data_IF_662051360570
#
_entry.id   IF_662051360570
#
_cell.length_a   1.000
_cell.length_b   1.000
_cell.length_c   1.000
_cell.angle_alpha   90.00
_cell.angle_beta   90.00
_cell.angle_gamma   90.00
#
_symmetry.space_group_name_H-M   'P 1'
#
loop_
_entity.id
_entity.type
_entity.pdbx_description
1 polymer ?
#
# COMPACT_ATOMS: atom_id res chain seq x y z
N UNK A 1 13.10 -13.55 32.33
CA UNK A 1 13.95 -13.32 30.77
C UNK A 1 13.25 -12.48 29.89
N UNK A 2 13.97 -11.30 29.44
CA UNK A 2 13.00 -10.48 27.92
C UNK A 2 13.14 -10.91 26.99
N UNK A 3 12.25 -11.42 26.43
CA UNK A 3 12.31 -11.50 24.73
C UNK A 3 12.62 -10.66 24.08
N UNK A 4 13.85 -10.68 23.20
CA UNK A 4 14.71 -9.56 22.66
C UNK A 4 13.23 -8.83 21.55
N UNK A 5 12.83 -7.65 21.51
CA UNK A 5 12.37 -6.83 20.87
C UNK A 5 12.80 -6.57 19.54
N UNK A 6 12.53 -7.44 18.68
CA UNK A 6 12.78 -7.44 17.04
C UNK A 6 12.12 -5.82 16.73
N UNK A 7 13.10 -4.77 16.53
CA UNK A 7 12.39 -4.05 15.85
C UNK A 7 12.04 -4.23 14.37
N UNK A 8 10.81 -3.52 14.11
CA UNK A 8 9.95 -3.72 12.81
C UNK A 8 10.68 -2.97 12.03
N UNK A 9 10.68 -3.86 11.17
CA UNK A 9 11.72 -3.79 9.23
C UNK A 9 10.46 -2.27 9.15
N UNK A 10 11.37 -1.37 8.25
CA UNK A 10 10.94 -0.16 7.56
C UNK A 10 10.66 -0.52 6.16
N UNK A 11 9.71 -0.45 5.36
CA UNK A 11 9.23 -0.31 4.01
C UNK A 11 10.71 0.24 3.42
N UNK A 12 11.43 1.13 3.09
CA UNK A 12 12.59 1.49 2.85
C UNK A 12 13.69 0.77 2.46
N UNK A 13 13.94 -0.71 2.94
CA UNK A 13 14.68 -1.09 3.05
C UNK A 13 14.15 -2.37 1.80
N UNK A 14 13.06 -2.42 1.26
CA UNK A 14 12.75 -3.04 0.38
C UNK A 14 13.42 -2.64 -0.97
N UNK A 15 13.78 -1.90 -1.00
CA UNK A 15 14.30 -1.33 -2.53
C UNK A 15 15.73 -0.45 -2.39
N UNK A 16 16.60 -0.19 -3.24
CA UNK A 16 17.71 0.55 -3.15
C UNK A 16 17.32 1.94 -2.73
N UNK A 17 18.37 2.05 -1.82
CA UNK A 17 18.05 3.87 -1.23
C UNK A 17 18.22 5.06 -2.05
N UNK A 18 18.68 5.03 -3.14
CA UNK A 18 18.99 6.11 -3.97
C UNK A 18 17.67 5.86 -4.87
N UNK A 19 17.11 4.67 -5.12
CA UNK A 19 15.51 4.90 -5.84
C UNK A 19 14.67 4.97 -5.12
N UNK A 20 14.69 5.04 -4.02
CA UNK A 20 13.94 5.28 -2.17
C UNK A 20 13.87 6.72 -2.66
N UNK A 21 14.91 7.36 -2.58
CA UNK A 21 15.49 8.85 -2.41
C UNK A 21 14.38 9.58 -3.80
N UNK A 22 14.60 8.89 -4.88
CA UNK A 22 14.16 9.09 -6.08
C UNK A 22 12.27 9.19 -6.28
N UNK A 23 12.11 8.18 -5.76
CA UNK A 23 10.38 7.90 -5.51
C UNK A 23 9.92 8.85 -4.81
N UNK A 24 10.69 8.78 -3.41
CA UNK A 24 9.90 10.05 -2.17
C UNK A 24 10.29 11.64 -2.82
N UNK A 25 11.46 11.84 -3.54
CA UNK A 25 11.26 13.30 -4.12
C UNK A 25 10.27 13.27 -5.43
N UNK A 26 9.44 12.72 -5.34
CA UNK A 26 8.37 12.63 -6.85
C UNK A 26 7.43 12.44 -6.36
N UNK A 27 6.80 11.37 -5.06
CA UNK A 27 6.09 12.07 -4.62
C UNK A 27 5.89 13.48 -3.78
N UNK A 28 6.67 14.00 -3.16
CA UNK A 28 6.83 15.13 -2.58
C UNK A 28 6.77 16.10 -3.25
N UNK A 29 7.51 16.43 -4.94
CA UNK A 29 6.76 17.39 -5.68
C UNK A 29 5.36 16.88 -6.62
N UNK A 30 5.00 16.05 -6.30
CA UNK A 30 3.42 15.67 -7.45
C UNK A 30 2.32 16.06 -6.25
N UNK A 31 2.45 15.66 -5.23
CA UNK A 31 1.57 16.18 -4.04
C UNK A 31 1.82 17.20 -3.24
N UNK A 32 2.53 18.36 -3.23
CA UNK A 32 2.67 19.40 -2.69
C UNK A 32 3.36 18.98 -1.03
N UNK A 33 3.55 18.15 -0.85
CA UNK A 33 4.52 17.86 0.24
C UNK A 33 6.00 17.86 0.73
N UNK A 34 6.34 17.92 2.00
CA UNK A 34 7.69 18.15 2.48
C UNK A 34 8.32 16.78 2.20
N UNK A 35 9.61 16.75 2.09
CA UNK A 35 10.59 15.71 1.85
C UNK A 35 9.99 14.47 3.05
N UNK A 36 10.30 14.52 4.37
CA UNK A 36 9.98 13.85 5.51
C UNK A 36 8.65 12.85 5.60
N UNK A 37 8.10 13.81 5.03
CA UNK A 37 6.00 13.05 4.82
C UNK A 37 6.20 12.66 3.69
N UNK A 38 7.39 12.62 3.02
CA UNK A 38 6.67 11.84 1.48
C UNK A 38 7.45 10.81 1.78
N UNK A 39 9.02 10.82 2.67
CA UNK A 39 9.64 9.56 2.79
C UNK A 39 9.05 8.86 3.94
N UNK A 40 8.00 8.78 4.82
CA UNK A 40 6.81 8.49 5.82
C UNK A 40 6.02 8.16 4.59
N UNK A 41 5.88 8.02 3.82
CA UNK A 41 4.51 7.77 3.10
C UNK A 41 5.24 6.44 1.57
N UNK A 42 6.24 7.13 1.38
CA UNK A 42 6.57 6.15 0.48
C UNK A 42 7.53 4.71 1.25
N UNK A 43 7.63 5.02 2.63
CA UNK A 43 8.10 3.59 3.61
C UNK A 43 6.90 2.94 3.64
N UNK A 44 5.47 3.44 3.88
CA UNK A 44 4.55 2.61 4.39
C UNK A 44 3.99 2.11 3.18
N UNK A 45 4.23 2.92 1.95
CA UNK A 45 3.41 1.73 0.42
C UNK A 45 4.23 0.83 0.47
N UNK A 46 5.44 0.72 0.29
CA UNK A 46 6.43 -0.24 0.38
C UNK A 46 6.13 -1.43 0.82
N UNK A 47 5.91 -1.08 2.42
CA UNK A 47 5.71 -1.91 3.41
C UNK A 47 3.97 -2.79 3.15
N UNK A 48 3.46 -1.69 2.81
CA UNK A 48 1.90 -2.01 2.29
C UNK A 48 2.08 -3.03 0.85
N UNK A 49 2.54 -2.47 -0.06
CA UNK A 49 3.24 -3.67 -1.24
C UNK A 49 3.65 -5.01 -1.32
N UNK A 50 4.62 -4.97 -0.30
CA UNK A 50 5.03 -6.21 -0.12
C UNK A 50 4.29 -7.48 1.12
N UNK A 51 3.41 -6.36 1.80
CA UNK A 51 2.45 -7.40 2.59
C UNK A 51 1.01 -8.11 1.87
N UNK A 52 0.57 -7.14 0.67
CA UNK A 52 -0.12 -7.26 0.21
C UNK A 52 0.78 -8.87 -1.11
N UNK A 53 1.65 -8.79 -1.23
CA UNK A 53 2.13 -9.78 -2.50
C UNK A 53 2.56 -10.91 -1.42
N UNK A 54 2.77 -11.10 -0.27
CA UNK A 54 3.17 -11.68 0.61
C UNK A 54 1.82 -12.53 1.03
N UNK A 55 0.59 -12.48 1.55
CA UNK A 55 -0.85 -12.51 2.08
C UNK A 55 -0.84 -13.95 1.68
N UNK A 56 -1.34 -14.68 2.36
CA UNK A 56 -1.82 -16.00 1.93
C UNK A 56 -3.25 -16.22 0.97
N UNK A 57 -3.52 -16.78 0.39
CA UNK A 57 -5.24 -16.86 -0.12
C UNK A 57 -5.85 -17.56 1.06
N UNK A 58 -7.34 -16.47 0.96
CA UNK A 58 -8.18 -16.41 1.63
C UNK A 58 -8.28 -15.65 2.78
N UNK A 59 -6.80 -14.86 2.83
CA UNK A 59 -6.43 -13.35 3.30
C UNK A 59 -7.58 -12.03 3.41
N UNK A 60 -7.85 -11.71 4.45
CA UNK A 60 -8.83 -10.27 3.93
C UNK A 60 -8.50 -9.50 3.32
N UNK A 61 -9.06 -8.71 2.43
CA UNK A 61 -9.13 -7.58 1.55
C UNK A 61 -8.14 -6.68 1.89
N UNK A 62 -6.54 -6.14 1.65
CA UNK A 62 -6.20 -5.01 2.31
C UNK A 62 -6.09 -3.62 1.54
N UNK A 63 -6.92 -2.68 1.96
CA UNK A 63 -7.13 -1.41 1.54
C UNK A 63 -6.02 -0.52 1.86
N UNK A 64 -5.23 0.70 1.02
CA UNK A 64 -4.32 1.41 1.40
C UNK A 64 -5.30 2.70 1.96
N UNK A 65 -4.30 3.28 3.10
CA UNK A 65 -5.31 4.61 3.13
C UNK A 65 -4.68 5.84 2.11
N UNK A 66 -6.06 6.75 2.22
CA UNK A 66 -5.90 7.80 1.45
C UNK A 66 -4.33 8.68 1.26
N UNK A 67 -3.62 8.69 2.51
CA UNK A 67 -2.72 9.24 2.86
C UNK A 67 -1.28 8.72 2.11
N UNK A 68 -1.35 7.32 2.17
CA UNK A 68 -0.14 6.54 1.57
C UNK A 68 -0.36 6.35 0.11
N UNK A 69 -1.58 6.14 -0.70
CA UNK A 69 -1.46 5.76 -1.79
C UNK A 69 -1.43 6.60 -2.78
N UNK A 70 -0.81 7.51 -2.44
CA UNK A 70 0.01 8.78 -3.27
C UNK A 70 1.48 7.98 -3.58
N UNK A 71 1.91 7.37 -3.09
CA UNK A 71 3.13 6.57 -3.01
C UNK A 71 2.88 5.64 -4.25
N UNK A 72 2.15 4.59 -4.08
CA UNK A 72 1.72 3.60 -4.29
C UNK A 72 1.83 4.05 -6.13
N UNK A 73 1.13 5.36 -6.32
CA UNK A 73 0.37 5.57 -7.88
C UNK A 73 1.69 6.25 -8.01
N UNK A 74 2.53 7.05 -7.73
CA UNK A 74 4.07 7.40 -8.44
C UNK A 74 5.11 6.33 -8.64
N UNK A 75 5.15 4.92 -7.42
CA UNK A 75 5.90 4.13 -7.79
C UNK A 75 5.38 3.49 -9.21
N UNK A 76 4.04 3.04 -9.56
CA UNK A 76 3.88 2.50 -11.12
C UNK A 76 4.05 3.23 -12.22
N UNK A 77 4.53 4.33 -11.70
CA UNK A 77 5.23 5.59 -13.28
C UNK A 77 6.19 4.83 -13.70
N UNK A 78 7.56 4.45 -11.99
CA UNK A 78 8.87 3.98 -12.57
C UNK A 78 8.37 2.29 -13.14
N UNK A 79 7.76 1.79 -13.94
CA UNK A 79 7.63 0.38 -14.74
C UNK A 79 8.51 -0.81 -14.61
N UNK A 80 9.61 -0.60 -14.74
CA UNK A 80 11.00 -1.36 -14.36
C UNK A 80 11.43 -1.76 -13.02
N UNK A 81 11.22 -0.49 -12.28
CA UNK A 81 11.19 -0.97 -10.77
C UNK A 81 10.31 -1.37 -10.10
N UNK A 82 8.70 -1.17 -10.71
CA UNK A 82 7.90 -1.88 -10.01
C UNK A 82 7.92 -3.13 -10.18
N UNK A 83 7.93 -3.63 -11.42
CA UNK A 83 8.20 -5.03 -11.74
C UNK A 83 9.55 -5.57 -11.22
N UNK A 84 10.42 -4.88 -11.12
CA UNK A 84 11.67 -5.44 -10.44
C UNK A 84 11.10 -5.56 -8.78
N UNK A 85 10.45 -4.82 -8.07
CA UNK A 85 10.38 -4.78 -7.08
C UNK A 85 9.66 -6.13 -6.45
N UNK A 86 8.85 -6.69 -7.24
CA UNK A 86 8.52 -7.90 -6.84
C UNK A 86 9.00 -9.00 -7.45
N UNK A 87 9.48 -9.06 -8.35
CA UNK A 87 10.33 -10.18 -8.99
C UNK A 87 11.42 -10.47 -8.19
N UNK A 88 12.73 -9.54 -7.60
CA UNK A 88 13.66 -9.50 -6.57
C UNK A 88 13.36 -10.63 -5.49
N UNK A 89 12.43 -10.54 -5.37
CA UNK A 89 11.70 -10.88 -3.58
C UNK A 89 11.36 -12.08 -3.89
N UNK A 90 10.70 -12.48 -5.60
CA UNK A 90 10.13 -13.73 -5.29
C UNK A 90 8.88 -13.40 -5.36
N UNK A 91 7.77 -12.18 -5.72
CA UNK A 91 6.56 -12.30 -5.15
C UNK A 91 5.87 -12.21 -6.35
N UNK A 92 4.59 -12.33 -6.03
CA UNK A 92 3.57 -12.15 -7.39
C UNK A 92 3.51 -10.57 -7.34
N UNK A 93 3.40 -9.97 -8.62
CA UNK A 93 2.84 -8.63 -8.53
C UNK A 93 1.69 -8.25 -8.15
N UNK A 94 1.64 -7.04 -7.52
CA UNK A 94 0.49 -6.33 -6.68
C UNK A 94 0.06 -5.66 -8.16
N UNK A 95 -1.51 -5.82 -8.99
CA UNK A 95 -1.52 -4.95 -10.03
C UNK A 95 -2.55 -4.04 -9.25
N UNK A 96 -2.81 -3.11 -9.84
CA UNK A 96 -3.50 -1.70 -9.36
C UNK A 96 -5.03 -1.97 -10.18
N UNK A 97 -5.85 -2.02 -9.00
CA UNK A 97 -7.04 -2.19 -9.51
C UNK A 97 -8.05 -0.77 -8.93
N UNK A 98 -8.50 0.18 -9.65
CA UNK A 98 -9.09 0.99 -8.95
C UNK A 98 -11.01 0.79 -9.38
N UNK A 99 -11.49 0.95 -8.25
CA UNK A 99 -12.69 0.95 -8.10
C UNK A 99 -13.53 2.02 -8.36
N UNK A 100 -14.01 1.55 -9.65
CA UNK A 100 -14.44 2.57 -10.35
C UNK A 100 -16.54 2.69 -10.25
N UNK A 101 -16.48 2.22 -9.37
CA UNK A 101 -18.06 2.45 -8.66
C UNK A 101 -19.05 1.26 -9.35
N UNK A 102 -20.35 1.50 -8.61
CA UNK A 102 -21.14 0.76 -9.14
C UNK A 102 -21.70 1.22 -10.73
N UNK A 103 -22.71 0.77 -11.27
CA UNK A 103 -23.55 1.62 -12.78
C UNK A 103 -24.31 2.77 -12.41
N UNK A 104 -24.59 2.90 -11.54
CA UNK A 104 -25.11 4.42 -10.73
C UNK A 104 -23.72 5.52 -10.87
N UNK A 105 -22.57 5.10 -10.83
CA UNK A 105 -21.47 5.45 -10.23
C UNK A 105 -21.15 5.70 -8.85
N UNK A 106 -21.97 4.93 -7.91
CA UNK A 106 -21.81 5.47 -6.90
C UNK A 106 -20.53 4.05 -6.23
N UNK A 107 -19.59 5.12 -6.08
CA UNK A 107 -18.46 4.77 -4.83
C UNK A 107 -18.87 4.01 -3.71
N UNK A 108 -18.66 2.55 -3.97
CA UNK A 108 -18.63 1.44 -2.50
C UNK A 108 -17.57 1.14 -2.39
N UNK A 109 -17.02 1.71 -1.11
CA UNK A 109 -16.08 1.50 -0.10
C UNK A 109 -16.57 0.92 0.98
N UNK A 110 -15.97 -0.20 1.88
CA UNK A 110 -16.37 0.48 3.48
C UNK A 110 -15.23 1.27 4.43
N UNK A 111 -16.11 1.40 5.31
CA UNK A 111 -15.73 2.29 5.96
C UNK A 111 -14.53 1.78 6.62
N UNK A 112 -13.47 3.34 6.93
CA UNK A 112 -12.34 3.12 7.29
C UNK A 112 -12.16 2.51 8.44
N UNK A 113 -13.17 2.77 9.13
CA UNK A 113 -13.30 1.97 10.66
C UNK A 113 -13.37 0.24 10.63
N UNK A 114 -13.59 -0.25 9.00
CA UNK A 114 -13.47 -1.90 8.61
C UNK A 114 -12.49 -2.18 8.09
N UNK A 115 -12.05 -1.27 7.07
CA UNK A 115 -11.36 -1.09 6.29
C UNK A 115 -9.49 -1.33 6.29
N UNK A 116 -9.08 -0.36 7.64
CA UNK A 116 -7.86 -0.29 7.36
C UNK A 116 -7.18 -1.02 8.53
N UNK A 117 -8.12 -1.35 9.84
CA UNK A 117 -7.58 -2.20 10.62
C UNK A 117 -6.95 -3.71 10.60
N UNK A 118 -7.69 -4.68 8.97
CA UNK A 118 -6.52 -5.30 8.44
C UNK A 118 -5.48 -5.37 8.08
N UNK A 119 -5.51 -4.05 7.27
CA UNK A 119 -4.63 -3.88 6.37
C UNK A 119 -3.28 -3.50 7.57
N UNK A 120 -3.30 -2.47 8.84
CA UNK A 120 -2.11 -2.67 9.70
C UNK A 120 -2.17 -3.95 10.02
N UNK A 121 -3.11 -4.30 11.06
CA UNK A 121 -2.42 -5.62 11.66
C UNK A 121 -2.00 -6.52 10.69
N UNK A 122 -2.31 -6.37 9.21
CA UNK A 122 -1.42 -7.79 8.22
C UNK A 122 0.13 -6.90 7.79
N UNK A 123 0.32 -5.77 7.86
CA UNK A 123 1.69 -5.05 7.74
C UNK A 123 2.40 -5.01 8.93
N UNK A 124 1.82 -5.21 10.21
CA UNK A 124 2.40 -5.54 11.50
C UNK A 124 2.96 -7.27 11.71
N UNK A 125 1.98 -7.91 11.10
CA UNK A 125 2.34 -9.43 10.97
C UNK A 125 3.29 -9.68 9.92
N UNK A 126 3.35 -8.67 9.02
CA UNK A 126 4.33 -9.08 8.22
C UNK A 126 5.39 -8.63 8.69
N UNK A 127 5.85 -7.97 9.84
CA UNK A 127 6.85 -7.64 10.64
C UNK A 127 7.64 -6.23 10.28
N UNK A 128 6.73 -5.42 9.25
CA UNK A 128 6.91 -4.16 9.12
C UNK A 128 6.22 -3.17 9.97
N UNK A 129 7.00 -1.93 10.06
CA UNK A 129 7.01 -0.30 11.11
C UNK A 129 5.76 0.10 10.60
N UNK A 130 4.47 -0.09 11.21
CA UNK A 130 3.41 0.91 10.85
C UNK A 130 3.54 2.36 11.66
N UNK A 131 3.30 3.28 10.78
CA UNK A 131 3.45 4.61 11.22
C UNK A 131 2.22 4.89 11.73
N UNK A 132 1.30 5.30 12.54
CA UNK A 132 -0.77 5.43 13.17
C UNK A 132 -0.93 6.55 12.27
N UNK A 133 0.03 7.30 12.68
CA UNK A 133 -0.63 8.95 11.64
C UNK A 133 -1.15 8.70 10.50
N UNK A 134 -0.64 8.01 9.00
CA UNK A 134 -0.61 7.85 7.98
C UNK A 134 -2.04 6.47 7.95
N UNK A 135 -2.59 6.03 8.66
CA UNK A 135 -3.42 5.36 8.54
C UNK A 135 -4.62 5.20 9.24
N UNK A 136 -5.35 7.02 8.67
CA UNK A 136 -6.24 7.48 9.86
C UNK A 136 -7.29 8.05 8.88
N UNK A 137 -6.81 8.19 7.68
CA UNK A 137 -7.40 8.81 6.68
C UNK A 137 -8.55 7.42 6.05
N UNK A 138 -9.25 7.80 4.89
CA UNK A 138 -10.76 7.41 4.31
C UNK A 138 -9.62 6.62 3.44
N UNK A 139 -10.35 5.47 3.18
CA UNK A 139 -9.85 4.31 2.16
C UNK A 139 -10.77 4.97 0.89
N UNK A 140 -11.13 6.24 0.98
CA UNK A 140 -11.57 7.09 -0.15
C UNK A 140 -11.24 7.32 -1.17
N UNK A 141 -11.54 6.73 -2.73
CA UNK A 141 -11.61 7.43 -3.83
C UNK A 141 -11.83 8.50 -4.29
N UNK A 142 -10.47 9.30 -4.65
CA UNK A 142 -10.28 9.53 -5.51
C UNK A 142 -9.64 8.94 -6.41
N UNK A 143 -8.83 7.56 -5.25
CA UNK A 143 -7.53 7.17 -6.53
C UNK A 143 -6.73 6.09 -5.11
N UNK A 144 -7.56 6.08 -3.81
CA UNK A 144 -7.29 4.77 -3.38
C UNK A 144 -7.73 3.62 -3.86
N UNK A 145 -6.19 2.45 -3.83
CA UNK A 145 -6.18 0.93 -4.03
C UNK A 145 -6.45 0.12 -3.17
N UNK A 146 -6.33 -1.46 -3.78
CA UNK A 146 -6.69 -2.34 -2.51
C UNK A 146 -6.94 -3.74 -3.40
N UNK A 147 -6.83 -4.87 -2.76
CA UNK A 147 -6.02 -6.44 -3.57
C UNK A 147 -7.57 -6.83 -2.61
N UNK A 148 -8.17 -7.99 -3.35
CA UNK A 148 -9.53 -8.41 -2.90
C UNK A 148 -9.16 -9.78 -2.11
N UNK A 149 -8.10 -10.51 -1.96
CA UNK A 149 -7.13 -11.50 -0.54
C UNK A 149 -6.47 -12.22 -1.64
N UNK A 150 -6.53 -11.89 -2.65
CA UNK A 150 -5.53 -12.92 -3.81
C UNK A 150 -4.56 -11.80 -4.05
N UNK A 151 -2.74 -11.79 -4.24
CA UNK A 151 -2.18 -10.67 -4.96
C UNK A 151 -2.71 -10.56 -5.90
N UNK A 152 -2.96 -9.37 -6.44
CA UNK A 152 -3.36 -8.25 -7.79
C UNK A 152 -5.03 -8.63 -8.37
N UNK A 153 -5.69 -9.01 -7.70
CA UNK A 153 -7.03 -9.25 -8.45
C UNK A 153 -7.54 -8.01 -7.49
N UNK A 154 -8.53 -7.08 -8.39
CA UNK A 154 -9.67 -6.17 -8.46
C UNK A 154 -10.56 -6.56 -6.76
N UNK A 155 -10.57 -5.69 -6.14
CA UNK A 155 -11.22 -5.04 -4.51
C UNK A 155 -12.68 -5.64 -5.09
N UNK A 156 -13.52 -6.43 -4.89
CA UNK A 156 -15.45 -6.39 -4.88
C UNK A 156 -15.55 -5.07 -4.40
N UNK A 157 -15.85 -4.12 -5.54
CA UNK A 157 -16.44 -2.13 -4.98
C UNK A 157 -17.85 -2.75 -5.98
N UNK A 158 -18.62 -4.13 -6.50
CA UNK A 158 -20.03 -3.73 -6.68
C UNK A 158 -19.43 -3.25 -8.47
N UNK A 159 -18.74 -3.79 -8.97
CA UNK A 159 -18.52 -3.50 -10.51
C UNK A 159 -19.83 -4.45 -11.19
N UNK A 160 -20.74 -4.94 -10.90
CA UNK A 160 -21.89 -6.11 -11.00
C UNK A 160 -20.65 -7.07 -11.89
N UNK A 161 -21.78 -8.20 -11.94
CA UNK A 161 -21.06 -9.09 -13.12
C UNK A 161 -22.50 -8.67 -14.15
#
# INVERSE_FOLDING_TARGET
MSAPVIEAVRGRSLVDPMFFGRLSRRVAKNHGLDMPRAEDITDQALAYLATAARKPEGAPTLYMSADVDPAWHEFMHYTFEYDRFFTRHGWPKVHHHPCDGGPDGTRVYPPKSEALPPTVAAIEAAGYRVEPGLWKAGVDCEDTCGDDGVPGNPPDCGHGV
#
